data_IF_521460806907
#
_entry.id   IF_521460806907
#
_cell.length_a   1.000
_cell.length_b   1.000
_cell.length_c   1.000
_cell.angle_alpha   90.00
_cell.angle_beta   90.00
_cell.angle_gamma   90.00
#
_symmetry.space_group_name_H-M   'P 1'
#
loop_
_entity.id
_entity.type
_entity.pdbx_description
1 polymer ?
#
# COMPACT_ATOMS: atom_id res chain seq x y z
N UNK A 1 4.59 9.85 -10.89
CA UNK A 1 4.40 8.95 -9.31
C UNK A 1 3.75 9.31 -8.25
N UNK A 2 3.65 10.70 -8.04
CA UNK A 2 2.82 11.35 -7.10
C UNK A 2 1.57 11.21 -7.18
N UNK A 3 1.13 11.26 -7.90
CA UNK A 3 -0.89 11.50 -7.97
C UNK A 3 -1.04 9.62 -8.09
N UNK A 4 -0.43 8.72 -8.36
CA UNK A 4 -0.93 7.28 -7.93
C UNK A 4 -0.75 7.29 -6.60
N UNK A 5 0.16 7.81 -5.99
CA UNK A 5 1.05 7.25 -4.39
C UNK A 5 -0.40 8.34 -3.38
N UNK A 6 -1.06 9.55 -4.10
CA UNK A 6 -1.92 10.11 -3.49
C UNK A 6 -3.51 9.32 -3.50
N UNK A 7 -3.56 8.49 -4.60
CA UNK A 7 -4.93 7.84 -4.65
C UNK A 7 -5.29 7.07 -3.89
N UNK A 8 -3.94 6.39 -4.22
CA UNK A 8 -3.42 4.61 -3.50
C UNK A 8 -3.74 5.41 -1.50
N UNK A 9 -3.17 6.21 -1.19
CA UNK A 9 -2.57 6.15 0.35
C UNK A 9 -4.25 7.12 0.67
N UNK A 10 -4.79 7.04 -0.06
CA UNK A 10 -6.09 8.05 0.89
C UNK A 10 -7.26 7.21 1.07
N UNK A 11 -7.67 6.42 2.56
CA UNK A 11 -9.02 5.68 2.41
C UNK A 11 -10.29 6.14 1.68
N UNK A 12 -10.66 7.66 1.71
CA UNK A 12 -11.37 7.77 1.28
C UNK A 12 -11.43 7.93 -0.63
N UNK A 13 -10.54 7.98 -1.11
CA UNK A 13 -10.23 7.68 -2.48
C UNK A 13 -10.22 6.10 -2.62
N UNK A 14 -10.16 5.45 -1.70
CA UNK A 14 -10.33 3.88 -1.73
C UNK A 14 -11.96 3.63 -1.81
N UNK A 15 -12.57 3.89 -0.87
CA UNK A 15 -14.03 3.98 -0.84
C UNK A 15 -14.66 4.51 -2.38
N UNK A 16 -14.11 5.91 -2.34
CA UNK A 16 -14.94 6.61 -3.87
C UNK A 16 -14.77 5.53 -4.96
N UNK A 17 -13.55 5.05 -4.94
CA UNK A 17 -12.83 4.50 -6.42
C UNK A 17 -14.22 2.60 -6.46
N UNK A 18 -13.85 2.41 -5.40
CA UNK A 18 -14.79 1.13 -5.05
C UNK A 18 -16.22 1.12 -5.57
N UNK A 19 -17.20 2.37 -5.16
CA UNK A 19 -18.35 2.96 -5.35
C UNK A 19 -18.27 3.53 -6.38
N UNK A 20 -17.43 3.83 -7.22
CA UNK A 20 -17.46 4.46 -8.95
C UNK A 20 -17.37 3.08 -9.59
N UNK A 21 -16.75 2.10 -8.95
CA UNK A 21 -16.44 0.93 -10.33
C UNK A 21 -17.70 -0.41 -9.97
N UNK A 22 -18.56 -0.28 -8.66
CA UNK A 22 -19.69 -0.70 -8.69
C UNK A 22 -20.94 -0.01 -9.92
N UNK A 23 -20.96 1.65 -9.54
CA UNK A 23 -21.84 2.18 -10.74
C UNK A 23 -21.90 1.61 -11.46
N UNK A 24 -20.42 2.21 -12.14
CA UNK A 24 -19.95 2.27 -14.06
C UNK A 24 -20.28 0.63 -14.14
N UNK A 25 -19.63 -0.39 -13.30
CA UNK A 25 -20.20 -1.92 -13.87
C UNK A 25 -21.26 -2.39 -13.75
N UNK A 26 -22.09 -1.81 -12.95
CA UNK A 26 -23.45 -1.91 -12.96
C UNK A 26 -24.71 -1.27 -14.40
N UNK A 27 -24.05 0.01 -14.90
CA UNK A 27 -24.18 0.48 -15.86
C UNK A 27 -23.99 0.16 -16.90
N UNK A 28 -22.61 -0.71 -17.10
CA UNK A 28 -22.47 -1.61 -18.49
C UNK A 28 -23.14 -2.97 -18.35
N UNK A 29 -22.67 -3.33 -17.26
CA UNK A 29 -23.52 -5.21 -17.09
C UNK A 29 -25.35 -4.27 -17.75
N UNK A 30 -25.87 -3.00 -17.00
CA UNK A 30 -27.47 -2.91 -17.91
C UNK A 30 -27.40 -3.16 -19.27
N UNK A 31 -26.11 -2.39 -19.46
CA UNK A 31 -26.50 -1.85 -21.15
C UNK A 31 -26.19 -3.26 -21.72
N UNK A 32 -25.24 -4.19 -21.55
CA UNK A 32 -25.02 -5.50 -22.25
C UNK A 32 -26.08 -6.53 -21.76
N UNK A 33 -26.40 -6.38 -21.15
CA UNK A 33 -27.69 -7.75 -20.63
C UNK A 33 -28.97 -6.85 -20.91
N UNK A 34 -30.11 -7.82 -21.56
CA UNK A 34 -31.08 -7.05 -22.15
C UNK A 34 -31.96 -7.56 -20.83
N UNK A 35 -33.12 -7.15 -20.70
CA UNK A 35 -34.44 -7.38 -19.64
C UNK A 35 -34.01 -6.99 -18.03
N UNK A 36 -32.82 -7.21 -17.75
CA UNK A 36 -32.37 -6.72 -16.33
C UNK A 36 -32.57 -5.26 -15.77
N UNK A 37 -33.56 -5.02 -14.69
CA UNK A 37 -33.99 -3.62 -14.35
C UNK A 37 -32.53 -2.60 -13.59
N UNK A 38 -32.71 -1.64 -13.65
CA UNK A 38 -30.98 -1.05 -13.20
C UNK A 38 -30.89 -1.06 -11.60
N UNK A 39 -31.30 -1.39 -10.75
CA UNK A 39 -31.65 -2.10 -9.51
C UNK A 39 -30.65 -3.26 -9.19
N UNK A 40 -31.49 -4.48 -10.10
CA UNK A 40 -30.32 -5.56 -10.66
C UNK A 40 -29.40 -5.74 -10.87
N UNK A 41 -28.74 -4.49 -11.87
CA UNK A 41 -27.68 -4.50 -12.30
C UNK A 41 -26.66 -3.63 -11.45
N UNK A 42 -27.07 -2.82 -10.48
CA UNK A 42 -26.76 -2.53 -9.77
C UNK A 42 -26.17 -3.50 -8.45
N UNK A 43 -27.61 -4.40 -8.26
CA UNK A 43 -27.03 -5.13 -7.21
C UNK A 43 -26.35 -6.41 -7.50
N UNK A 44 -26.21 -6.80 -8.99
CA UNK A 44 -25.25 -7.64 -9.58
C UNK A 44 -23.50 -7.43 -9.67
N UNK A 45 -23.16 -6.13 -9.36
CA UNK A 45 -22.33 -5.29 -9.55
C UNK A 45 -21.65 -5.19 -8.06
N UNK A 46 -22.46 -5.01 -7.07
CA UNK A 46 -22.33 -5.22 -5.48
C UNK A 46 -22.14 -6.77 -5.25
N UNK A 47 -22.61 -7.52 -5.05
CA UNK A 47 -22.50 -8.91 -4.73
C UNK A 47 -21.32 -9.68 -5.50
N UNK A 48 -21.18 -9.09 -7.13
CA UNK A 48 -20.10 -10.01 -7.86
C UNK A 48 -18.40 -9.15 -7.18
N UNK A 49 -18.59 -7.38 -6.76
CA UNK A 49 -17.27 -6.96 -6.04
C UNK A 49 -17.44 -7.25 -4.95
N UNK A 50 -18.30 -8.00 -3.88
CA UNK A 50 -17.86 -7.91 -2.59
C UNK A 50 -17.74 -9.64 -2.84
N UNK A 51 -17.71 -10.35 -4.03
CA UNK A 51 -16.86 -11.28 -4.04
C UNK A 51 -18.12 -12.78 -2.99
N UNK A 52 -19.36 -12.30 -3.05
CA UNK A 52 -20.09 -13.21 -2.00
C UNK A 52 -20.72 -13.88 -3.45
N UNK A 53 -21.21 -13.25 -4.35
CA UNK A 53 -21.64 -14.76 -5.75
C UNK A 53 -23.10 -15.11 -5.51
N UNK A 54 -23.94 -14.57 -5.28
CA UNK A 54 -25.32 -15.59 -4.75
C UNK A 54 -25.57 -16.16 -5.75
N UNK A 55 -25.35 -15.68 -7.33
CA UNK A 55 -25.85 -16.33 -8.49
C UNK A 55 -26.61 -16.37 -8.87
N UNK A 56 -27.57 -15.40 -8.09
CA UNK A 56 -29.30 -14.99 -8.96
C UNK A 56 -29.03 -13.93 -10.17
N UNK A 57 -27.94 -13.34 -10.28
CA UNK A 57 -28.09 -12.75 -11.52
C UNK A 57 -26.43 -12.74 -11.82
N UNK A 58 -26.13 -13.18 -13.17
CA UNK A 58 -24.80 -13.22 -13.78
C UNK A 58 -25.55 -12.93 -15.47
N UNK A 59 -23.54 -12.27 -15.91
CA UNK A 59 -24.03 -12.36 -17.44
C UNK A 59 -23.99 -13.07 -18.78
N UNK A 60 -25.14 -12.90 -19.25
CA UNK A 60 -25.19 -14.32 -20.47
C UNK A 60 -24.50 -13.95 -21.65
N UNK A 61 -24.39 -12.68 -21.64
CA UNK A 61 -23.29 -12.09 -23.18
C UNK A 61 -22.54 -12.32 -23.18
N UNK A 62 -21.27 -12.49 -24.48
CA UNK A 62 -19.91 -12.18 -24.48
C UNK A 62 -19.77 -10.64 -23.79
N UNK A 63 -20.09 -9.64 -23.85
CA UNK A 63 -19.21 -8.68 -23.43
C UNK A 63 -19.42 -8.23 -22.01
N UNK A 64 -20.90 -8.81 -21.21
CA UNK A 64 -21.09 -9.15 -20.52
C UNK A 64 -20.21 -10.15 -19.63
N UNK A 65 -20.02 -11.06 -19.72
CA UNK A 65 -18.65 -11.90 -19.28
C UNK A 65 -17.19 -11.08 -19.06
N UNK A 66 -17.14 -10.12 -20.32
CA UNK A 66 -15.70 -9.64 -20.53
C UNK A 66 -15.57 -8.62 -19.23
N UNK A 67 -16.78 -8.03 -18.96
CA UNK A 67 -17.17 -7.07 -18.09
C UNK A 67 -16.34 -8.02 -16.91
N UNK A 68 -17.56 -8.89 -16.18
CA UNK A 68 -17.20 -9.54 -15.12
C UNK A 68 -16.02 -10.14 -14.74
N UNK A 69 -15.48 -10.82 -16.07
CA UNK A 69 -13.65 -10.90 -15.41
C UNK A 69 -12.96 -10.09 -15.64
N UNK A 70 -13.02 -8.92 -15.89
CA UNK A 70 -12.77 -7.68 -15.68
C UNK A 70 -12.90 -7.04 -13.98
N UNK A 71 -14.01 -7.06 -13.63
CA UNK A 71 -14.79 -6.78 -12.37
C UNK A 71 -13.93 -7.95 -11.30
N UNK A 72 -14.11 -8.83 -11.49
CA UNK A 72 -13.46 -10.04 -10.64
C UNK A 72 -11.48 -9.65 -10.89
N UNK A 73 -11.09 -9.35 -11.56
CA UNK A 73 -9.85 -9.50 -12.01
C UNK A 73 -9.16 -8.12 -10.82
N UNK A 74 -9.67 -7.10 -11.40
CA UNK A 74 -9.58 -6.03 -10.31
C UNK A 74 -9.68 -5.71 -8.62
N UNK A 75 -10.86 -6.74 -8.58
CA UNK A 75 -10.91 -6.43 -7.00
C UNK A 75 -10.37 -7.96 -6.59
N UNK A 76 -10.00 -8.73 -7.17
CA UNK A 76 -8.79 -9.78 -6.39
C UNK A 76 -7.16 -8.84 -6.61
N UNK A 77 -7.29 -8.81 -7.41
CA UNK A 77 -5.35 -8.17 -7.64
C UNK A 77 -5.13 -6.77 -7.39
N UNK A 78 -6.19 -5.96 -6.74
CA UNK A 78 -6.02 -4.39 -6.48
C UNK A 78 -6.26 -4.21 -5.66
N UNK A 79 -7.93 -4.36 -5.54
CA UNK A 79 -8.95 -3.75 -4.67
C UNK A 79 -8.55 -4.39 -3.16
N UNK A 80 -8.59 -5.32 -2.79
CA UNK A 80 -8.73 -6.55 -2.10
C UNK A 80 -7.64 -6.58 -1.21
N UNK A 81 -6.09 -6.47 -2.16
CA UNK A 81 -5.21 -6.25 -1.23
C UNK A 81 -4.55 -4.82 -0.79
N UNK A 82 -5.02 -3.82 -1.47
CA UNK A 82 -5.00 -2.34 -0.91
C UNK A 82 -5.36 -2.54 0.06
N UNK A 83 -6.80 -2.77 0.44
CA UNK A 83 -7.66 -2.14 1.72
C UNK A 83 -6.54 -3.50 2.48
N UNK A 84 -6.43 -4.64 2.61
CA UNK A 84 -5.97 -5.74 3.45
C UNK A 84 -4.28 -4.87 3.85
N UNK A 85 -3.56 -4.84 2.92
CA UNK A 85 -1.74 -4.29 2.91
C UNK A 85 -2.89 -2.43 4.33
N UNK A 86 -3.51 -2.16 3.88
CA UNK A 86 -3.79 -0.48 4.61
C UNK A 86 -4.15 -0.89 5.81
N UNK A 87 -4.90 -1.79 6.14
CA UNK A 87 -5.25 -2.18 7.45
C UNK A 87 -4.27 -2.77 8.64
N UNK A 88 -3.37 -3.68 7.57
CA UNK A 88 -1.92 -4.63 8.21
C UNK A 88 -1.22 -3.47 8.77
N UNK A 89 -0.70 -2.30 7.70
CA UNK A 89 0.29 -1.67 8.13
C UNK A 89 -0.46 -0.71 9.23
N UNK A 90 -1.61 -0.79 9.88
CA UNK A 90 -1.92 -0.08 11.12
C UNK A 90 -2.09 -1.01 12.13
N UNK A 91 -2.03 -2.43 12.04
CA UNK A 91 -2.10 -3.38 13.14
C UNK A 91 -1.04 -3.89 13.53
N UNK A 92 -0.06 -3.94 12.19
CA UNK A 92 1.86 -4.23 12.52
C UNK A 92 2.30 -2.91 13.34
N UNK A 93 2.83 -3.35 14.65
CA UNK A 93 3.85 -2.72 15.07
C UNK A 93 4.62 -2.87 15.18
N UNK A 94 5.40 -2.36 14.07
CA UNK A 94 7.03 -2.72 14.27
C UNK A 94 7.86 -2.60 15.01
N UNK A 95 8.25 -3.42 15.95
CA UNK A 95 8.87 -3.45 17.24
C UNK A 95 10.33 -3.31 16.77
N UNK A 96 11.05 -3.66 15.42
CA UNK A 96 12.29 -3.28 15.16
C UNK A 96 12.33 -2.38 14.52
N UNK A 97 11.38 -1.44 13.90
CA UNK A 97 11.92 -0.32 13.39
C UNK A 97 12.10 1.15 14.34
N UNK A 98 12.90 1.33 14.14
CA UNK A 98 14.07 2.41 15.58
C UNK A 98 13.11 3.63 15.05
N UNK A 99 11.86 4.30 15.97
CA UNK A 99 11.61 5.26 15.78
C UNK A 99 12.37 6.84 15.44
N UNK A 100 12.28 7.46 14.96
CA UNK A 100 12.98 8.93 14.49
C UNK A 100 13.00 9.25 15.99
N UNK A 101 12.94 9.69 17.12
CA UNK A 101 13.43 9.60 18.43
C UNK A 101 14.25 8.54 19.10
N UNK A 102 14.11 7.55 18.88
CA UNK A 102 15.33 6.60 19.08
C UNK A 102 16.45 7.20 18.57
N UNK A 103 16.37 7.21 17.06
CA UNK A 103 17.55 7.43 16.33
C UNK A 103 18.16 8.49 16.48
N UNK A 104 17.45 9.72 17.33
CA UNK A 104 18.35 10.72 17.73
C UNK A 104 18.83 10.40 18.81
N UNK A 105 17.88 9.70 19.90
CA UNK A 105 18.94 9.30 21.02
C UNK A 105 19.61 9.06 20.77
N UNK A 106 20.38 8.10 19.97
CA UNK A 106 21.19 7.01 19.65
C UNK A 106 22.09 8.01 18.62
N UNK A 107 21.97 8.97 18.47
CA UNK A 107 22.91 9.88 17.56
C UNK A 107 23.53 10.70 18.65
N UNK A 108 22.60 11.37 19.79
CA UNK A 108 23.08 11.74 20.75
C UNK A 108 24.07 11.16 21.57
N UNK A 109 23.51 9.97 21.91
CA UNK A 109 24.62 9.18 22.83
C UNK A 109 25.62 8.84 22.35
N UNK A 110 26.14 8.54 20.63
CA UNK A 110 27.48 8.18 20.00
C UNK A 110 28.24 9.31 20.05
N UNK A 111 27.43 10.98 19.92
CA UNK A 111 28.36 12.35 20.16
C UNK A 111 28.33 12.16 21.22
N UNK A 112 27.82 11.98 22.26
CA UNK A 112 28.56 12.25 23.45
C UNK A 112 29.80 11.48 24.17
N UNK A 113 29.42 9.54 23.75
CA UNK A 113 31.17 8.77 23.25
C UNK A 113 31.79 9.36 22.88
N UNK A 114 31.94 9.68 21.66
CA UNK A 114 32.91 10.25 21.17
C UNK A 114 33.14 12.04 21.69
N UNK A 115 32.57 12.18 22.62
CA UNK A 115 33.42 13.56 22.73
C UNK A 115 34.19 13.10 24.06
N UNK A 116 33.67 11.73 24.15
CA UNK A 116 34.67 11.70 25.71
C UNK A 116 35.95 10.63 25.65
N UNK A 117 35.67 10.01 24.21
CA UNK A 117 37.04 9.58 23.86
C UNK A 117 37.98 10.80 22.91
N UNK A 118 37.50 11.46 22.59
CA UNK A 118 38.38 12.77 22.48
C UNK A 118 39.04 13.24 23.20
N UNK A 119 38.60 13.37 24.57
CA UNK A 119 39.12 13.92 25.64
C UNK A 119 40.08 13.10 26.28
N UNK A 120 39.81 11.86 26.37
CA UNK A 120 40.56 11.04 27.10
C UNK A 120 41.76 10.06 26.11
N UNK A 121 41.45 9.64 24.56
CA UNK A 121 42.47 9.98 23.68
C UNK A 121 41.94 10.08 22.72
N UNK A 122 42.77 10.70 21.97
CA UNK A 122 42.14 11.96 20.48
C UNK A 122 43.10 10.58 19.30
N UNK A 123 44.16 9.96 19.83
CA UNK A 123 44.56 9.09 18.63
C UNK A 123 43.41 7.84 18.65
N UNK A 124 42.40 7.36 19.33
CA UNK A 124 41.72 6.21 19.35
C UNK A 124 40.46 7.06 18.70
N UNK A 125 40.17 8.46 18.55
CA UNK A 125 38.90 9.12 18.68
C UNK A 125 39.29 9.15 16.87
N UNK A 126 40.44 9.26 16.56
CA UNK A 126 40.84 9.92 15.04
C UNK A 126 40.37 8.32 14.10
N UNK A 127 41.14 7.06 15.22
CA UNK A 127 40.79 5.76 14.59
C UNK A 127 39.11 5.36 13.87
N UNK A 128 38.65 5.88 15.40
CA UNK A 128 37.06 5.66 15.04
C UNK A 128 36.26 6.35 14.29
N UNK A 129 37.01 7.60 14.33
CA UNK A 129 36.22 8.77 12.73
C UNK A 129 36.76 7.84 11.75
N UNK A 130 37.98 7.34 11.40
CA UNK A 130 38.20 6.69 10.18
C UNK A 130 37.45 5.19 9.50
N UNK A 131 37.11 4.59 10.79
CA UNK A 131 36.29 3.53 10.69
C UNK A 131 34.75 3.73 10.73
N UNK A 132 34.03 4.86 11.17
CA UNK A 132 32.43 5.61 10.94
C UNK A 132 32.73 5.77 9.39
N UNK A 133 33.43 6.87 9.04
CA UNK A 133 33.73 7.16 7.25
C UNK A 133 33.50 6.15 6.82
N UNK A 134 34.56 4.94 6.73
CA UNK A 134 34.49 3.84 5.75
C UNK A 134 32.76 3.32 6.10
N UNK A 135 32.32 2.74 7.10
CA UNK A 135 30.72 2.47 7.29
C UNK A 135 29.78 2.65 6.12
N UNK A 136 29.80 4.31 6.37
CA UNK A 136 29.37 5.12 5.74
C UNK A 136 29.23 4.71 4.25
N UNK A 137 30.47 5.14 4.13
CA UNK A 137 30.92 5.03 2.54
C UNK A 137 30.21 3.71 1.91
N UNK A 138 30.43 2.62 2.65
CA UNK A 138 29.49 1.47 2.24
C UNK A 138 27.92 1.19 2.64
N UNK A 139 27.38 1.43 3.73
CA UNK A 139 25.87 1.72 3.51
C UNK A 139 25.55 2.77 2.42
N UNK A 140 25.53 3.69 2.19
CA UNK A 140 25.56 4.21 0.52
C UNK A 140 25.59 3.63 -0.51
N UNK A 141 26.95 2.74 -0.98
CA UNK A 141 27.37 1.83 -1.96
C UNK A 141 25.99 0.90 -1.46
N UNK A 142 25.63 0.00 -0.76
CA UNK A 142 24.35 -0.44 -0.59
C UNK A 142 23.15 -0.38 -0.96
N UNK A 143 22.63 0.96 -0.94
CA UNK A 143 21.45 1.70 -1.25
C UNK A 143 21.39 1.90 -2.78
N UNK A 144 22.64 2.33 -3.54
CA UNK A 144 22.80 2.48 -4.57
C UNK A 144 22.73 1.30 -5.86
N UNK A 145 22.99 0.38 -5.26
CA UNK A 145 22.86 -1.12 -6.06
C UNK A 145 21.51 -1.52 -5.75
#
# INVERSE_FOLDING_TARGET
MDLLKRFTNSPRALVFSYLLLIVVSGLLYWLFEDGKSPGDAVWWAVVTASTVGYGDSYPLTWPGRVLAGILISVMVLFVIPLITAHFASKLIVDNDAFQHEEQEEIKNQLREIRAIVERLDPAAAAEAGVRLDAVAERAEQSRTS
#
